data_IF_281552958414
#
_entry.id   IF_281552958414
#
_cell.length_a   1.000
_cell.length_b   1.000
_cell.length_c   1.000
_cell.angle_alpha   90.00
_cell.angle_beta   90.00
_cell.angle_gamma   90.00
#
_symmetry.space_group_name_H-M   'P 1'
#
loop_
_entity.id
_entity.type
_entity.pdbx_description
1 polymer ?
#
# COMPACT_ATOMS: atom_id res chain seq x y z
N UNK A 1 44.20 12.69 -19.90
CA UNK A 1 43.73 14.10 -20.08
C UNK A 1 42.81 13.91 -18.65
N UNK A 2 43.25 14.04 -17.28
CA UNK A 2 42.83 14.69 -15.92
C UNK A 2 41.85 15.76 -16.31
N UNK A 3 40.96 15.63 -15.07
CA UNK A 3 40.11 16.09 -14.10
C UNK A 3 38.61 15.68 -14.10
N UNK A 4 38.15 15.25 -12.80
CA UNK A 4 38.36 15.84 -11.11
C UNK A 4 37.52 17.33 -10.88
N UNK A 5 36.40 16.99 -9.98
CA UNK A 5 35.84 17.98 -9.01
C UNK A 5 34.75 18.12 -9.90
N UNK A 6 33.52 18.27 -8.53
CA UNK A 6 32.88 17.93 -7.64
C UNK A 6 31.91 18.79 -6.74
N UNK A 7 30.78 18.44 -5.89
CA UNK A 7 30.18 19.08 -5.28
C UNK A 7 28.47 19.68 -5.70
N UNK A 8 27.00 19.78 -5.21
CA UNK A 8 27.07 19.30 -3.96
C UNK A 8 25.51 19.23 -3.93
N UNK A 9 25.83 17.80 -2.70
CA UNK A 9 24.30 17.31 -2.38
C UNK A 9 24.16 18.09 -1.00
N UNK A 10 22.68 18.39 -0.89
CA UNK A 10 22.36 18.98 0.68
C UNK A 10 21.91 18.40 1.62
N UNK A 11 22.34 18.73 2.60
CA UNK A 11 22.05 17.69 3.80
C UNK A 11 21.84 18.95 4.64
N UNK A 12 21.00 18.04 5.66
CA UNK A 12 20.01 18.58 6.74
C UNK A 12 21.31 18.01 8.07
N UNK A 13 21.08 18.81 8.95
CA UNK A 13 22.37 18.63 10.11
C UNK A 13 21.44 18.36 11.33
N UNK A 14 22.71 16.66 11.36
CA UNK A 14 22.28 16.21 13.19
C UNK A 14 22.84 17.15 14.26
N UNK A 15 21.67 17.06 15.38
CA UNK A 15 21.82 17.75 16.43
C UNK A 15 22.90 16.84 17.66
N UNK A 16 23.65 16.55 18.55
CA UNK A 16 24.14 16.03 18.94
C UNK A 16 23.77 16.35 20.86
N UNK A 17 24.29 15.14 21.52
CA UNK A 17 23.04 15.90 22.87
C UNK A 17 23.64 16.06 23.84
N UNK A 18 23.40 15.62 25.04
CA UNK A 18 23.91 15.61 26.33
C UNK A 18 23.29 15.39 27.39
N UNK A 19 23.76 14.02 28.15
CA UNK A 19 23.89 13.62 29.27
C UNK A 19 24.14 14.96 30.86
N UNK A 20 23.09 14.15 31.52
CA UNK A 20 23.56 14.51 32.90
C UNK A 20 22.45 13.62 34.08
N UNK A 21 23.16 12.76 34.68
CA UNK A 21 22.84 12.13 35.52
C UNK A 21 23.05 13.06 36.73
N UNK A 22 21.52 12.94 38.08
CA UNK A 22 22.54 13.07 39.32
C UNK A 22 21.14 12.07 40.28
N UNK A 23 21.99 11.82 40.93
CA UNK A 23 22.04 11.02 42.27
C UNK A 23 20.91 11.41 43.59
N UNK A 24 20.59 10.59 44.46
CA UNK A 24 19.63 10.34 45.27
C UNK A 24 19.86 11.76 46.62
N UNK A 25 19.34 12.43 47.48
CA UNK A 25 19.81 12.23 48.86
C UNK A 25 18.39 12.89 49.81
N UNK A 26 18.08 11.33 50.74
CA UNK A 26 16.75 11.62 51.84
C UNK A 26 17.02 13.24 52.64
N UNK A 27 16.11 13.59 53.45
CA UNK A 27 15.82 13.78 55.11
C UNK A 27 14.87 15.03 54.99
N UNK A 28 13.87 14.91 56.09
CA UNK A 28 13.84 14.21 57.08
C UNK A 28 12.51 15.04 57.99
N UNK A 29 11.51 14.41 58.68
CA UNK A 29 10.73 15.13 60.13
C UNK A 29 9.96 16.25 59.73
N UNK A 30 9.15 15.79 60.68
CA UNK A 30 7.85 16.18 62.09
C UNK A 30 7.37 17.71 62.01
N UNK A 31 5.83 17.70 61.59
CA UNK A 31 4.95 17.46 62.50
C UNK A 31 5.09 18.93 63.59
N UNK A 32 4.36 19.62 63.17
CA UNK A 32 2.88 20.00 64.41
C UNK A 32 2.01 21.14 64.55
N UNK A 33 1.09 21.56 64.40
CA UNK A 33 0.35 22.21 65.22
C UNK A 33 -0.80 22.25 64.89
N UNK A 34 -1.79 22.88 65.73
CA UNK A 34 -3.82 22.96 65.74
C UNK A 34 -3.81 24.21 65.15
N UNK A 35 -5.10 24.57 64.67
CA UNK A 35 -5.78 25.42 64.26
C UNK A 35 -6.93 25.48 64.16
N UNK A 36 -8.35 25.69 64.61
CA UNK A 36 -9.75 25.47 64.06
C UNK A 36 -9.90 26.99 63.53
N UNK A 37 -10.83 26.69 62.28
CA UNK A 37 -11.74 28.38 61.39
C UNK A 37 -12.18 27.48 60.42
N UNK A 38 -13.82 27.21 60.76
CA UNK A 38 -14.62 27.06 59.31
C UNK A 38 -14.71 28.73 58.74
N UNK A 39 -15.08 28.47 57.00
CA UNK A 39 -15.69 29.49 56.37
C UNK A 39 -15.93 29.15 55.34
N UNK A 40 -17.11 28.93 55.12
CA UNK A 40 -17.49 28.02 53.65
C UNK A 40 -17.11 29.01 52.10
N UNK A 41 -16.40 28.60 51.11
CA UNK A 41 -16.46 28.63 49.91
C UNK A 41 -17.03 27.36 49.16
N UNK A 42 -18.34 27.32 48.60
CA UNK A 42 -18.34 25.82 47.97
C UNK A 42 -17.14 26.36 46.84
N UNK A 43 -16.25 24.93 46.98
CA UNK A 43 -15.50 24.81 45.65
C UNK A 43 -16.45 23.75 44.93
N UNK A 44 -16.81 24.53 43.80
CA UNK A 44 -17.03 24.04 42.61
C UNK A 44 -16.20 22.64 42.35
N UNK A 45 -16.38 21.49 42.74
CA UNK A 45 -15.66 20.32 42.27
C UNK A 45 -14.81 20.39 40.98
N UNK A 46 -13.51 20.87 41.14
CA UNK A 46 -13.17 20.67 40.44
C UNK A 46 -12.47 19.33 39.76
N UNK A 47 -12.92 19.10 38.80
CA UNK A 47 -13.26 17.39 37.99
C UNK A 47 -11.53 17.57 37.95
N UNK A 48 -11.17 16.68 38.89
CA UNK A 48 -9.89 16.22 38.90
C UNK A 48 -9.18 16.52 37.56
N UNK A 49 -8.23 17.19 37.51
CA UNK A 49 -7.46 17.74 36.01
C UNK A 49 -6.76 15.76 35.09
N UNK A 50 -7.20 15.14 35.91
CA UNK A 50 -6.85 13.61 35.29
C UNK A 50 -8.00 13.27 34.39
N UNK A 51 -9.20 13.52 35.03
CA UNK A 51 -10.43 13.04 33.70
C UNK A 51 -10.58 14.00 32.76
N UNK A 52 -10.23 15.00 32.48
CA UNK A 52 -9.55 15.86 31.49
C UNK A 52 -8.54 14.99 30.45
N UNK A 53 -7.72 14.86 31.14
CA UNK A 53 -6.56 14.27 30.35
C UNK A 53 -7.26 12.67 29.75
N UNK A 54 -7.56 12.08 30.60
CA UNK A 54 -8.09 11.35 30.48
C UNK A 54 -9.00 10.96 29.14
N UNK A 55 -9.88 11.88 29.22
CA UNK A 55 -11.24 12.24 28.31
C UNK A 55 -10.51 12.84 26.47
N UNK A 56 -9.11 13.71 26.76
CA UNK A 56 -8.46 14.13 25.86
C UNK A 56 -8.15 12.88 25.10
N UNK A 57 -6.99 12.20 25.89
CA UNK A 57 -6.53 11.04 25.23
C UNK A 57 -7.45 9.97 24.73
N UNK A 58 -8.27 10.15 25.03
CA UNK A 58 -9.76 8.79 24.62
C UNK A 58 -9.82 9.78 23.35
N UNK A 59 -10.25 10.92 23.48
CA UNK A 59 -10.85 11.28 21.87
C UNK A 59 -10.13 11.55 21.28
N UNK A 60 -8.43 12.10 21.12
CA UNK A 60 -7.27 11.74 20.39
C UNK A 60 -7.08 10.42 19.83
N UNK A 61 -7.43 9.07 20.74
CA UNK A 61 -6.99 7.81 20.18
C UNK A 61 -8.41 7.86 19.52
N UNK A 62 -9.56 8.17 19.23
CA UNK A 62 -10.87 8.22 18.84
C UNK A 62 -10.74 8.52 16.91
N UNK A 63 -9.74 9.69 17.22
CA UNK A 63 -9.90 10.76 16.08
C UNK A 63 -8.61 9.72 15.56
N UNK A 64 -7.48 9.38 15.89
CA UNK A 64 -6.64 8.98 15.04
C UNK A 64 -6.82 7.17 14.57
N UNK A 65 -7.78 6.66 15.52
CA UNK A 65 -8.46 6.01 15.04
C UNK A 65 -9.30 5.70 13.55
N UNK A 66 -10.00 6.59 13.92
CA UNK A 66 -10.76 6.87 12.82
C UNK A 66 -9.82 7.36 11.67
N UNK A 67 -9.30 8.33 11.56
CA UNK A 67 -8.16 8.40 10.62
C UNK A 67 -7.32 7.60 10.06
N UNK A 68 -6.54 6.62 10.94
CA UNK A 68 -5.82 5.24 10.47
C UNK A 68 -6.97 4.21 9.82
N UNK A 69 -8.28 4.56 9.89
CA UNK A 69 -9.14 3.29 9.54
C UNK A 69 -10.13 3.88 7.90
N UNK A 70 -9.87 5.21 7.76
CA UNK A 70 -9.76 5.42 6.44
C UNK A 70 -8.63 5.92 5.81
N UNK A 71 -7.43 6.25 6.46
CA UNK A 71 -6.17 6.16 5.61
C UNK A 71 -6.05 4.40 5.42
N UNK A 72 -5.35 3.79 5.95
CA UNK A 72 -5.58 2.22 5.64
C UNK A 72 -5.63 1.50 4.37
N UNK A 73 -6.95 1.84 3.78
CA UNK A 73 -7.63 1.87 2.62
C UNK A 73 -7.17 2.32 1.05
N UNK A 74 -6.56 3.83 1.39
CA UNK A 74 -6.22 4.69 0.02
C UNK A 74 -4.92 3.73 -0.08
N UNK A 75 -4.51 4.07 -1.04
CA UNK A 75 -3.21 3.54 -2.41
C UNK A 75 -1.80 4.41 -1.67
N UNK A 76 -2.51 5.33 -1.24
CA UNK A 76 -0.68 6.24 -0.42
C UNK A 76 -0.45 5.45 0.93
N UNK A 77 -1.45 4.85 1.77
CA UNK A 77 -1.02 3.47 2.67
C UNK A 77 -0.31 2.61 2.12
N UNK A 78 -0.34 2.26 1.20
CA UNK A 78 0.27 1.11 0.15
C UNK A 78 1.99 1.66 -0.07
N UNK A 79 1.82 2.86 -0.25
CA UNK A 79 3.26 3.49 -0.72
C UNK A 79 4.36 3.75 0.67
N UNK A 80 3.38 4.34 1.89
CA UNK A 80 4.28 4.21 2.60
C UNK A 80 4.15 3.27 3.58
N UNK A 81 3.68 2.34 3.82
CA UNK A 81 4.13 1.04 4.94
C UNK A 81 3.55 -0.14 4.44
N UNK A 82 3.43 -0.65 3.02
CA UNK A 82 3.46 -2.52 2.54
C UNK A 82 4.87 -2.08 2.40
N UNK A 83 5.28 -1.71 1.61
CA UNK A 83 7.07 -2.13 1.07
C UNK A 83 7.82 -0.93 -0.13
N UNK A 84 8.46 -0.81 0.15
CA UNK A 84 9.53 0.00 -0.86
C UNK A 84 10.12 -1.34 -1.71
N UNK A 85 9.43 -1.12 -3.18
CA UNK A 85 9.58 -0.31 -3.96
C UNK A 85 7.78 -0.24 -4.52
N UNK A 86 6.54 0.43 -3.39
CA UNK A 86 5.35 0.61 -4.03
C UNK A 86 5.44 1.80 -4.77
N UNK A 87 6.26 2.74 -4.61
CA UNK A 87 6.49 4.09 -5.12
C UNK A 87 5.98 4.10 -6.80
N UNK A 88 6.72 3.61 -7.46
CA UNK A 88 6.10 3.46 -9.13
C UNK A 88 4.94 2.68 -9.69
N UNK A 89 4.44 1.64 -8.59
CA UNK A 89 3.32 1.20 -9.07
C UNK A 89 1.96 2.25 -8.54
N UNK A 90 2.53 3.09 -7.59
CA UNK A 90 1.14 3.61 -7.07
C UNK A 90 1.52 5.17 -8.08
N UNK A 91 2.41 5.77 -8.87
CA UNK A 91 2.13 6.68 -10.00
C UNK A 91 1.46 5.55 -10.84
N UNK A 92 1.55 4.76 -11.36
CA UNK A 92 1.64 4.37 -12.72
C UNK A 92 -0.20 3.90 -12.31
N UNK A 93 -0.53 4.06 -11.13
CA UNK A 93 -2.00 3.85 -11.00
C UNK A 93 -2.64 5.00 -11.16
N UNK A 94 -2.08 5.96 -11.01
CA UNK A 94 -2.99 7.05 -10.96
C UNK A 94 -2.57 7.83 -12.64
N UNK A 95 -1.39 7.47 -13.04
CA UNK A 95 -1.07 7.92 -14.30
C UNK A 95 -1.98 8.15 -15.19
N UNK A 96 -3.25 7.39 -15.25
CA UNK A 96 -4.24 7.70 -16.40
C UNK A 96 -3.36 6.84 -17.90
N UNK A 97 -2.37 6.31 -17.84
CA UNK A 97 -1.94 5.71 -18.85
C UNK A 97 -2.20 4.46 -19.11
N UNK A 98 -3.15 4.23 -20.57
CA UNK A 98 -3.81 3.06 -20.93
C UNK A 98 -3.27 2.23 -21.34
N UNK A 99 -1.05 1.78 -21.35
CA UNK A 99 -0.86 0.91 -21.58
C UNK A 99 -1.05 0.08 -19.75
N UNK A 100 -0.99 0.83 -18.81
CA UNK A 100 -1.45 0.21 -17.69
C UNK A 100 -2.51 -0.24 -17.31
N UNK A 101 -2.83 -1.49 -17.12
CA UNK A 101 -3.94 -2.04 -16.39
C UNK A 101 -4.27 -1.43 -15.09
N UNK A 102 -3.46 -1.21 -14.33
CA UNK A 102 -3.33 -0.66 -13.13
C UNK A 102 -4.62 1.14 -13.08
N UNK A 103 -3.72 1.32 -14.16
CA UNK A 103 -4.41 2.96 -14.72
C UNK A 103 -6.07 2.90 -15.15
N UNK A 104 -6.00 1.99 -16.44
CA UNK A 104 -6.98 1.47 -16.68
C UNK A 104 -8.59 1.20 -15.26
N UNK A 105 -7.85 0.19 -14.62
CA UNK A 105 -8.86 -0.41 -13.26
C UNK A 105 -8.77 0.95 -12.63
N UNK A 106 -7.99 1.42 -12.28
CA UNK A 106 -8.18 3.03 -11.83
C UNK A 106 -9.36 4.18 -12.12
N UNK A 107 -9.11 4.20 -13.79
CA UNK A 107 -10.65 5.15 -13.93
C UNK A 107 -11.87 3.85 -14.25
N UNK A 108 -11.78 2.88 -13.49
CA UNK A 108 -13.20 2.43 -13.44
C UNK A 108 -12.99 2.38 -12.10
N UNK A 109 -12.59 3.10 -11.03
CA UNK A 109 -12.83 2.93 -9.66
C UNK A 109 -12.58 1.63 -8.92
N UNK A 110 -11.58 1.13 -9.22
CA UNK A 110 -11.29 -0.21 -8.73
C UNK A 110 -9.83 0.05 -7.87
N UNK A 111 -10.00 0.15 -6.54
CA UNK A 111 -8.60 0.57 -5.93
C UNK A 111 -7.50 -1.05 -5.56
N UNK A 112 -6.60 -0.52 -4.97
CA UNK A 112 -5.51 -1.27 -5.00
C UNK A 112 -5.93 -2.81 -4.39
N UNK A 113 -7.13 -2.45 -2.96
CA UNK A 113 -7.68 -3.57 -2.61
C UNK A 113 -8.86 -4.40 -3.21
N UNK A 114 -8.75 -3.68 -4.38
CA UNK A 114 -9.88 -4.69 -4.82
C UNK A 114 -9.16 -5.38 -5.67
N UNK A 115 -8.02 -5.83 -5.92
CA UNK A 115 -7.04 -6.93 -6.29
C UNK A 115 -6.01 -7.24 -5.47
N UNK A 116 -5.65 -6.30 -4.28
CA UNK A 116 -4.99 -6.78 -3.40
C UNK A 116 -5.64 -7.21 -2.04
N UNK A 117 -6.27 -8.45 -2.11
CA UNK A 117 -7.48 -8.40 -0.65
C UNK A 117 -6.18 -9.02 0.32
N UNK A 118 -5.81 -8.82 1.23
CA UNK A 118 -4.87 -10.14 1.77
C UNK A 118 -5.66 -10.29 3.16
N UNK A 119 -5.54 -11.34 3.38
CA UNK A 119 -6.10 -11.99 5.13
C UNK A 119 -5.32 -11.22 5.67
N UNK A 120 -6.11 -11.29 6.83
CA UNK A 120 -5.47 -11.00 8.18
C UNK A 120 -3.90 -11.78 8.54
N UNK A 121 -4.10 -13.26 8.35
CA UNK A 121 -2.78 -13.55 8.78
C UNK A 121 -1.67 -13.44 7.29
N UNK A 122 -1.55 -13.42 6.11
CA UNK A 122 -0.95 -12.48 5.50
C UNK A 122 -0.27 -11.27 5.62
N UNK A 123 -1.34 -10.38 5.81
CA UNK A 123 -0.61 -8.91 6.50
C UNK A 123 0.12 -8.89 7.54
N UNK A 124 0.06 -10.16 8.91
CA UNK A 124 0.93 -10.69 9.81
C UNK A 124 2.34 -10.93 9.40
N UNK A 125 2.13 -12.19 8.36
CA UNK A 125 3.30 -12.57 7.88
C UNK A 125 4.50 -11.42 6.95
N UNK A 126 3.73 -10.64 5.95
CA UNK A 126 3.90 -10.03 5.75
C UNK A 126 4.75 -9.16 5.99
N UNK A 127 4.31 -8.19 6.59
CA UNK A 127 4.75 -7.34 8.17
C UNK A 127 5.77 -7.55 8.67
N UNK A 128 5.89 -9.39 9.35
CA UNK A 128 7.16 -9.72 10.00
C UNK A 128 8.37 -10.07 8.96
N UNK A 129 7.86 -10.39 7.45
CA UNK A 129 9.20 -10.35 6.70
C UNK A 129 9.52 -9.19 6.39
N UNK A 130 8.87 -8.15 6.02
CA UNK A 130 9.16 -6.28 6.06
C UNK A 130 10.17 -6.08 7.25
N UNK A 131 9.51 -6.26 8.15
CA UNK A 131 10.50 -5.75 9.35
C UNK A 131 11.90 -6.47 9.66
N UNK A 132 11.83 -8.17 9.00
CA UNK A 132 13.03 -9.05 9.20
C UNK A 132 14.17 -8.70 8.10
N UNK A 133 13.37 -8.10 6.82
CA UNK A 133 14.12 -7.59 5.62
C UNK A 133 14.47 -8.66 4.65
N UNK A 134 13.31 -9.80 4.77
CA UNK A 134 13.13 -11.02 4.46
C UNK A 134 12.68 -11.26 3.08
N UNK A 135 12.82 -10.20 1.85
CA UNK A 135 12.25 -10.20 0.52
C UNK A 135 13.13 -10.31 -0.55
N UNK A 136 12.44 -10.23 -2.00
CA UNK A 136 12.65 -10.95 -2.84
C UNK A 136 12.64 -9.37 -3.84
N UNK A 137 13.47 -9.18 -4.68
CA UNK A 137 13.83 -8.33 -5.63
C UNK A 137 13.70 -8.91 -7.31
N UNK A 138 12.91 -8.82 -8.19
CA UNK A 138 11.90 -8.38 -8.27
C UNK A 138 10.97 -9.00 -7.23
N UNK A 139 9.42 -8.30 -6.91
CA UNK A 139 8.63 -9.11 -6.26
C UNK A 139 8.04 -9.89 -7.26
N UNK A 140 7.68 -11.25 -6.56
CA UNK A 140 6.70 -12.03 -7.08
C UNK A 140 5.32 -11.79 -7.91
N UNK A 141 5.12 -11.79 -8.91
CA UNK A 141 4.20 -11.36 -9.51
C UNK A 141 2.75 -12.36 -9.07
N UNK A 142 1.43 -11.57 -8.46
CA UNK A 142 1.13 -12.31 -8.04
C UNK A 142 -0.13 -12.70 -9.22
N UNK A 143 -0.26 -14.59 -9.01
CA UNK A 143 -1.29 -15.00 -9.43
C UNK A 143 -2.77 -14.83 -9.37
N UNK A 144 -3.87 -15.06 -10.37
CA UNK A 144 -5.09 -14.84 -9.78
C UNK A 144 -5.86 -15.95 -10.73
N UNK A 145 -6.86 -17.02 -10.70
CA UNK A 145 -7.62 -17.49 -11.71
C UNK A 145 -8.63 -16.63 -12.25
N UNK A 146 -9.24 -17.50 -13.15
CA UNK A 146 -10.46 -16.60 -14.19
C UNK A 146 -11.08 -16.20 -13.12
N UNK A 147 -11.74 -16.79 -12.20
CA UNK A 147 -12.97 -16.30 -11.24
C UNK A 147 -12.83 -15.21 -10.82
N UNK A 148 -11.45 -14.93 -10.30
CA UNK A 148 -10.61 -13.09 -9.59
C UNK A 148 -11.02 -12.34 -10.82
N UNK A 149 -11.10 -12.52 -12.12
CA UNK A 149 -11.45 -11.35 -12.79
C UNK A 149 -13.06 -11.71 -13.83
N UNK A 150 -13.39 -12.30 -14.00
CA UNK A 150 -14.60 -12.94 -14.66
C UNK A 150 -15.61 -13.13 -13.66
N UNK A 151 -16.21 -12.17 -13.28
CA UNK A 151 -17.64 -12.06 -12.20
C UNK A 151 -18.46 -11.10 -12.69
N UNK A 152 -19.77 -11.40 -11.97
CA UNK A 152 -20.45 -10.41 -12.19
C UNK A 152 -20.27 -8.95 -11.85
N UNK A 153 -19.54 -8.50 -10.65
CA UNK A 153 -19.09 -7.58 -10.06
C UNK A 153 -17.97 -6.64 -11.03
N UNK A 154 -17.31 -7.60 -12.12
CA UNK A 154 -16.46 -6.93 -12.72
C UNK A 154 -16.45 -7.64 -14.39
N UNK A 155 -15.71 -7.91 -14.69
CA UNK A 155 -15.91 -8.85 -16.33
C UNK A 155 -17.07 -9.95 -16.20
N UNK A 156 -18.48 -9.68 -16.41
CA UNK A 156 -19.41 -10.78 -16.14
C UNK A 156 -19.94 -11.39 -17.81
N UNK A 157 -18.45 -12.00 -17.81
CA UNK A 157 -18.48 -13.37 -19.29
C UNK A 157 -18.08 -14.21 -18.54
N UNK A 158 -17.42 -15.50 -19.53
CA UNK A 158 -16.99 -16.74 -19.87
C UNK A 158 -15.68 -16.88 -20.56
N UNK A 159 -14.70 -17.50 -20.37
CA UNK A 159 -13.83 -17.88 -21.54
C UNK A 159 -14.79 -18.18 -22.90
N UNK A 160 -15.58 -18.62 -23.03
CA UNK A 160 -16.61 -18.91 -24.31
C UNK A 160 -16.94 -17.30 -24.79
N UNK A 161 -17.81 -16.67 -23.90
CA UNK A 161 -18.05 -15.46 -24.43
C UNK A 161 -16.99 -14.37 -25.20
N UNK A 162 -15.31 -14.51 -24.46
CA UNK A 162 -14.42 -13.82 -25.07
C UNK A 162 -14.06 -14.41 -25.99
N UNK A 163 -13.75 -16.09 -26.23
CA UNK A 163 -13.82 -16.38 -27.33
C UNK A 163 -14.64 -15.74 -28.47
N UNK A 164 -15.54 -16.01 -28.72
CA UNK A 164 -17.03 -15.58 -29.24
C UNK A 164 -16.70 -14.07 -29.59
N UNK A 165 -16.45 -13.37 -29.13
CA UNK A 165 -16.41 -11.70 -28.94
C UNK A 165 -14.78 -11.36 -29.63
N UNK A 166 -13.93 -12.13 -29.52
CA UNK A 166 -12.25 -12.01 -30.75
C UNK A 166 -12.47 -13.27 -31.65
N UNK A 167 -13.38 -13.62 -32.34
CA UNK A 167 -13.34 -14.85 -33.35
C UNK A 167 -13.10 -14.40 -34.66
N UNK A 168 -12.94 -12.90 -34.69
CA UNK A 168 -12.76 -12.48 -35.91
C UNK A 168 -10.64 -12.34 -35.90
N UNK A 169 -10.23 -12.57 -34.74
CA UNK A 169 -8.42 -12.61 -34.88
C UNK A 169 -8.20 -13.96 -35.74
N UNK A 170 -7.05 -13.47 -36.23
CA UNK A 170 -6.46 -14.56 -37.00
C UNK A 170 -6.00 -15.49 -35.93
N UNK A 171 -5.57 -15.08 -34.42
CA UNK A 171 -5.14 -15.58 -33.36
C UNK A 171 -6.38 -15.13 -32.51
N UNK A 172 -6.74 -16.07 -32.20
CA UNK A 172 -7.90 -15.79 -31.00
C UNK A 172 -7.35 -15.94 -30.00
N UNK A 173 -6.88 -15.03 -29.33
CA UNK A 173 -6.24 -15.07 -27.79
C UNK A 173 -7.37 -15.44 -26.39
N UNK A 174 -8.37 -15.44 -26.78
CA UNK A 174 -8.89 -16.26 -26.06
C UNK A 174 -9.70 -17.51 -25.70
N UNK A 175 -9.33 -18.53 -27.16
CA UNK A 175 -9.37 -19.79 -27.35
C UNK A 175 -8.56 -20.61 -26.53
N UNK A 176 -8.71 -21.97 -26.38
CA UNK A 176 -7.50 -22.51 -26.41
C UNK A 176 -7.01 -23.39 -27.26
N UNK A 177 -5.70 -22.61 -26.96
CA UNK A 177 -4.67 -23.20 -28.70
C UNK A 177 -3.70 -24.61 -28.18
N UNK A 178 -3.59 -25.16 -28.95
CA UNK A 178 -2.22 -26.10 -28.65
C UNK A 178 -2.61 -27.22 -27.02
N UNK A 179 -3.55 -26.98 -26.95
CA UNK A 179 -4.18 -27.63 -25.60
C UNK A 179 -3.78 -27.28 -24.45
N UNK A 180 -3.56 -26.06 -24.66
CA UNK A 180 -3.27 -25.26 -23.16
C UNK A 180 -4.02 -23.57 -22.90
N UNK A 181 -4.67 -23.18 -21.86
CA UNK A 181 -4.94 -22.13 -21.58
C UNK A 181 -4.44 -21.71 -20.71
N UNK A 182 -4.15 -20.24 -21.83
CA UNK A 182 -3.24 -19.24 -20.66
C UNK A 182 -4.44 -18.58 -20.05
N UNK A 183 -3.34 -18.33 -18.73
CA UNK A 183 -3.88 -17.29 -17.46
C UNK A 183 -4.39 -15.89 -17.96
N UNK A 184 -4.86 -15.18 -17.57
CA UNK A 184 -4.91 -13.56 -17.60
C UNK A 184 -3.88 -12.90 -17.70
N UNK A 185 -2.82 -13.06 -16.39
CA UNK A 185 -2.10 -12.40 -16.42
C UNK A 185 -0.60 -12.87 -17.25
N UNK A 186 -0.77 -14.07 -18.39
CA UNK A 186 -0.09 -14.25 -19.21
C UNK A 186 -0.15 -12.95 -20.49
N UNK A 187 -1.01 -12.30 -20.35
CA UNK A 187 -0.91 -11.64 -20.80
C UNK A 187 -1.24 -10.09 -20.88
N UNK A 188 -2.38 -10.23 -20.23
CA UNK A 188 -2.72 -8.77 -19.54
C UNK A 188 -1.75 -8.62 -18.24
N UNK A 189 -0.92 -7.39 -18.25
CA UNK A 189 -0.33 -7.15 -17.50
C UNK A 189 -1.16 -5.47 -16.68
N UNK A 190 -0.82 -6.12 -15.02
CA UNK A 190 -1.57 -5.00 -14.62
C UNK A 190 -0.38 -3.73 -14.17
N UNK A 191 0.90 -3.89 -13.45
CA UNK A 191 1.89 -2.87 -13.28
C UNK A 191 2.83 -2.27 -14.32
N UNK A 192 3.00 -3.40 -15.82
CA UNK A 192 3.59 -2.64 -16.77
C UNK A 192 2.87 -3.21 -18.06
N UNK A 193 3.03 -2.93 -19.50
CA UNK A 193 2.63 -3.14 -20.57
C UNK A 193 2.17 -3.85 -20.67
N UNK A 194 0.90 -4.12 -20.85
CA UNK A 194 0.68 -5.48 -21.09
C UNK A 194 1.17 -6.48 -22.55
N UNK A 195 1.15 -7.47 -22.52
CA UNK A 195 1.78 -8.31 -24.03
C UNK A 195 1.24 -9.13 -24.85
N UNK A 196 1.27 -9.53 -26.08
CA UNK A 196 0.83 -10.22 -26.80
C UNK A 196 1.33 -11.58 -27.18
N UNK A 197 1.17 -12.47 -25.91
CA UNK A 197 1.87 -13.59 -25.92
C UNK A 197 2.20 -14.31 -27.36
N UNK A 198 1.36 -14.79 -28.41
CA UNK A 198 1.26 -15.07 -29.61
C UNK A 198 2.33 -14.67 -30.61
N UNK A 199 2.94 -13.48 -30.30
CA UNK A 199 4.22 -12.75 -30.62
C UNK A 199 5.13 -13.69 -30.35
N UNK A 200 5.63 -13.93 -29.47
CA UNK A 200 6.63 -15.09 -28.94
C UNK A 200 6.96 -15.81 -30.18
N UNK A 201 6.21 -17.00 -30.96
CA UNK A 201 5.92 -17.39 -32.36
C UNK A 201 5.11 -17.46 -33.40
N UNK A 202 4.61 -16.27 -33.44
CA UNK A 202 3.31 -15.74 -34.49
C UNK A 202 3.90 -14.19 -34.69
N UNK A 203 5.18 -13.67 -35.29
CA UNK A 203 5.77 -12.28 -35.68
C UNK A 203 4.69 -11.78 -36.00
N UNK A 204 3.18 -12.29 -36.93
CA UNK A 204 2.77 -11.98 -38.25
C UNK A 204 1.22 -11.33 -37.18
N UNK A 205 1.17 -11.84 -35.56
CA UNK A 205 0.37 -11.59 -34.67
C UNK A 205 -0.09 -10.02 -34.44
N UNK A 206 -1.34 -9.72 -34.46
CA UNK A 206 -1.27 -8.13 -34.79
C UNK A 206 -1.41 -8.19 -32.68
N UNK A 207 -0.25 -6.83 -32.84
CA UNK A 207 -0.27 -6.05 -31.01
C UNK A 207 -1.69 -5.17 -31.02
N UNK A 208 -2.07 -5.45 -30.06
CA UNK A 208 -2.85 -4.08 -29.58
C UNK A 208 -2.22 -2.54 -29.88
N UNK A 209 -3.29 -1.62 -29.70
CA UNK A 209 -2.73 -0.69 -29.51
C UNK A 209 -2.07 -0.47 -27.58
N UNK A 210 -1.13 0.36 -27.59
CA UNK A 210 -0.78 0.30 -25.80
C UNK A 210 0.34 -1.08 -25.45
N UNK A 211 -0.24 -2.05 -26.35
CA UNK A 211 0.80 -2.76 -25.33
C UNK A 211 1.63 -3.38 -26.14
N UNK A 212 2.70 -4.56 -25.70
CA UNK A 212 3.76 -4.82 -26.19
C UNK A 212 3.72 -6.11 -26.82
N UNK A 213 5.14 -6.23 -27.97
CA UNK A 213 5.03 -7.93 -28.74
C UNK A 213 6.17 -8.49 -27.53
N UNK A 214 5.58 -10.17 -27.19
CA UNK A 214 6.56 -10.76 -26.35
C UNK A 214 7.95 -10.46 -26.20
N UNK A 215 8.60 -10.05 -25.34
CA UNK A 215 9.75 -10.19 -24.96
C UNK A 215 10.57 -8.66 -25.61
N UNK A 216 9.73 -7.79 -26.28
CA UNK A 216 9.79 -6.32 -26.31
C UNK A 216 10.45 -5.66 -24.71
N UNK A 217 11.51 -5.55 -25.03
CA UNK A 217 12.27 -4.59 -24.15
C UNK A 217 11.68 -2.93 -24.21
#
# INVERSE_FOLDING_TARGET
>A
MTQEQDREASAVPAAKGSAVSADAASAGAKDASRGDGASGFERRRARPRRWIAVGVTAAVLAVAGAGFWVWHEQPSFCNAICHTPMDPYVEGYYSQDPALLSAVHQGADVTCMGCHVPTLSEQLAEGAVWVAGGYDLPLEQRRFDDGFCLNEACHDTSREGLAAATQDRAYNPHEEYHGEQLACGDCHKVHEPSVNACTQCHADADVPDNWKAYGSR
#
